data_IF_529324957711
#
_entry.id   IF_529324957711
#
_cell.length_a   1.000
_cell.length_b   1.000
_cell.length_c   1.000
_cell.angle_alpha   90.00
_cell.angle_beta   90.00
_cell.angle_gamma   90.00
#
_symmetry.space_group_name_H-M   'P 1'
#
loop_
_entity.id
_entity.type
_entity.pdbx_description
1 polymer ?
#
# COMPACT_ATOMS: atom_id res chain seq x y z
N UNK A 1 14.93 -0.77 -17.84
CA UNK A 1 13.77 0.22 -17.26
C UNK A 1 13.96 1.11 -16.24
N UNK A 2 15.07 1.47 -15.38
CA UNK A 2 15.46 2.32 -14.50
C UNK A 2 15.36 3.94 -15.62
N UNK A 3 16.16 3.55 -16.89
CA UNK A 3 16.39 4.89 -17.42
C UNK A 3 14.66 5.55 -17.88
N UNK A 4 13.95 4.37 -18.14
CA UNK A 4 12.55 4.82 -18.38
C UNK A 4 11.85 5.64 -17.14
N UNK A 5 11.83 4.75 -16.17
CA UNK A 5 11.44 5.13 -14.60
C UNK A 5 11.50 6.96 -14.25
N UNK A 6 12.92 7.16 -14.60
CA UNK A 6 13.67 8.44 -14.54
C UNK A 6 12.89 9.68 -15.35
N UNK A 7 12.46 9.30 -16.51
CA UNK A 7 11.94 10.38 -17.65
C UNK A 7 10.67 9.92 -18.08
N UNK A 8 9.99 9.40 -17.15
CA UNK A 8 8.82 8.98 -17.77
C UNK A 8 7.52 8.95 -16.60
N UNK A 9 6.34 9.74 -16.58
CA UNK A 9 5.23 9.39 -15.11
C UNK A 9 4.64 8.21 -14.87
N UNK A 10 4.45 7.23 -16.27
CA UNK A 10 4.08 6.32 -15.91
C UNK A 10 4.62 5.27 -16.78
N UNK A 11 5.23 3.86 -16.56
CA UNK A 11 6.31 2.65 -16.71
C UNK A 11 5.15 1.60 -17.00
N UNK A 12 4.93 1.04 -17.64
CA UNK A 12 4.13 -0.76 -17.52
C UNK A 12 5.29 -1.33 -17.96
N UNK A 13 5.27 -2.51 -17.38
CA UNK A 13 6.48 -3.32 -17.41
C UNK A 13 5.71 -4.75 -17.66
N UNK A 14 5.87 -5.15 -18.79
CA UNK A 14 5.73 -6.60 -19.09
C UNK A 14 6.73 -7.40 -18.35
N UNK A 15 6.79 -8.73 -17.95
CA UNK A 15 7.70 -9.57 -17.89
C UNK A 15 7.38 -11.57 -17.44
N UNK A 16 8.33 -12.00 -17.47
CA UNK A 16 7.66 -13.45 -17.27
C UNK A 16 6.60 -13.67 -16.04
N UNK A 17 5.85 -14.68 -15.79
CA UNK A 17 4.99 -14.60 -13.95
C UNK A 17 6.42 -15.35 -13.25
N UNK A 18 6.49 -14.58 -12.27
CA UNK A 18 7.27 -15.11 -11.67
C UNK A 18 6.42 -14.77 -9.65
N UNK A 19 5.16 -14.39 -10.20
CA UNK A 19 4.36 -14.39 -8.71
C UNK A 19 4.32 -13.01 -8.10
N UNK A 20 3.44 -12.57 -7.21
CA UNK A 20 3.51 -11.11 -6.59
C UNK A 20 4.98 -10.77 -5.85
N UNK A 21 5.82 -11.21 -5.14
CA UNK A 21 7.31 -11.09 -5.04
C UNK A 21 7.97 -10.43 -6.00
N UNK A 22 8.16 -11.84 -7.16
CA UNK A 22 8.85 -11.05 -8.27
C UNK A 22 8.82 -9.72 -8.61
N UNK A 23 7.33 -9.76 -9.33
CA UNK A 23 6.41 -8.26 -9.69
C UNK A 23 7.13 -6.80 -8.81
N UNK A 24 6.91 -7.15 -7.58
CA UNK A 24 7.32 -6.36 -6.86
C UNK A 24 8.78 -5.85 -6.47
N UNK A 25 9.49 -7.00 -6.59
CA UNK A 25 11.01 -6.61 -6.61
C UNK A 25 11.24 -6.16 -7.46
N UNK A 26 10.91 -6.60 -9.03
CA UNK A 26 11.27 -5.45 -10.25
C UNK A 26 11.42 -4.16 -10.21
N UNK A 27 9.50 -3.96 -9.40
CA UNK A 27 9.26 -2.44 -9.43
C UNK A 27 10.69 -1.74 -8.04
N UNK A 28 10.68 -2.14 -7.38
CA UNK A 28 11.64 -1.47 -5.98
C UNK A 28 13.10 -1.65 -7.36
N UNK A 29 13.45 -2.35 -7.31
CA UNK A 29 14.88 -2.24 -8.14
C UNK A 29 14.81 -1.39 -9.42
N UNK A 30 13.65 -1.02 -10.31
CA UNK A 30 13.44 -0.42 -10.83
C UNK A 30 13.58 1.34 -10.79
N UNK A 31 12.73 1.48 -9.28
CA UNK A 31 12.59 2.79 -8.85
C UNK A 31 14.08 3.35 -8.09
N UNK A 32 14.68 2.36 -7.33
CA UNK A 32 16.11 2.32 -6.61
C UNK A 32 16.14 3.58 -5.68
N UNK A 33 17.13 4.59 -6.23
CA UNK A 33 17.21 5.69 -5.56
C UNK A 33 16.40 7.34 -5.84
N UNK A 34 15.58 6.96 -7.03
CA UNK A 34 15.10 7.75 -8.00
C UNK A 34 13.70 8.42 -7.14
N UNK A 35 13.36 8.67 -6.06
CA UNK A 35 12.06 8.40 -5.22
C UNK A 35 12.33 8.74 -3.95
N UNK A 36 11.51 9.72 -3.32
CA UNK A 36 12.05 9.81 -1.43
C UNK A 36 11.00 8.91 -1.01
N UNK A 37 9.83 8.48 -1.60
CA UNK A 37 9.20 7.68 -1.05
C UNK A 37 7.96 6.66 -1.91
N UNK A 38 7.61 5.30 -2.01
CA UNK A 38 7.24 4.17 -2.49
C UNK A 38 6.15 3.70 -1.84
N UNK A 39 4.68 4.24 -2.53
CA UNK A 39 3.75 3.35 -2.45
C UNK A 39 3.04 1.94 -3.34
N UNK A 40 2.72 0.90 -2.59
CA UNK A 40 2.40 -0.27 -3.59
C UNK A 40 1.15 -0.12 -3.71
N UNK A 41 0.54 -0.39 -4.42
CA UNK A 41 -0.82 -0.86 -4.40
C UNK A 41 -1.28 -1.74 -4.83
N UNK A 42 -2.85 -2.47 -5.05
CA UNK A 42 -2.83 -3.63 -5.76
C UNK A 42 -3.67 -3.66 -7.10
N UNK A 43 -3.86 -4.22 -7.78
CA UNK A 43 -4.36 -3.86 -9.43
C UNK A 43 -5.77 -3.58 -9.30
N UNK A 44 -6.51 -4.05 -8.00
CA UNK A 44 -7.80 -3.92 -7.84
C UNK A 44 -7.95 -2.80 -7.10
N UNK A 45 -7.21 -2.07 -6.32
CA UNK A 45 -7.46 -1.06 -5.54
C UNK A 45 -7.64 0.18 -5.71
N UNK A 46 -9.26 0.94 -5.45
CA UNK A 46 -9.30 2.26 -5.29
C UNK A 46 -9.45 3.11 -4.56
N UNK A 47 -7.93 4.34 -4.55
CA UNK A 47 -6.99 4.77 -3.91
C UNK A 47 -8.02 6.37 -3.48
N UNK A 48 -8.65 6.72 -2.45
CA UNK A 48 -8.79 8.09 -2.04
C UNK A 48 -7.82 9.03 -2.56
N UNK A 49 -8.09 10.29 -3.23
CA UNK A 49 -7.12 11.06 -3.72
C UNK A 49 -6.50 11.52 -2.26
N UNK A 50 -7.08 11.78 -1.12
CA UNK A 50 -6.09 12.37 0.08
C UNK A 50 -5.05 11.30 0.75
N UNK A 51 -5.26 9.64 0.43
CA UNK A 51 -4.83 8.91 0.78
C UNK A 51 -2.99 8.87 1.03
N UNK A 52 -2.51 8.95 -0.08
CA UNK A 52 -1.10 9.63 -0.32
C UNK A 52 -0.23 10.68 0.34
N UNK A 53 -1.39 11.44 0.68
CA UNK A 53 -0.88 12.85 1.24
C UNK A 53 -1.10 12.34 2.70
N UNK A 54 -2.03 12.09 3.67
CA UNK A 54 -2.37 11.72 4.38
C UNK A 54 -0.88 10.30 4.96
N UNK A 55 -0.96 9.71 4.47
CA UNK A 55 0.61 8.72 4.85
C UNK A 55 2.01 9.91 4.54
N UNK A 56 2.40 10.27 3.56
CA UNK A 56 3.86 11.05 3.18
C UNK A 56 3.65 11.92 4.54
N UNK A 57 2.33 12.99 5.20
CA UNK A 57 2.61 13.65 6.23
C UNK A 57 2.79 13.06 7.41
N UNK A 58 2.34 11.71 7.80
CA UNK A 58 2.99 11.01 8.95
C UNK A 58 4.29 10.36 8.85
N UNK A 59 5.46 10.14 7.23
CA UNK A 59 6.33 9.73 7.36
C UNK A 59 7.42 11.29 7.62
N UNK A 60 6.65 12.23 7.20
CA UNK A 60 7.22 13.90 7.70
C UNK A 60 7.66 14.07 8.73
N UNK A 61 6.20 13.48 9.95
CA UNK A 61 6.25 14.07 10.93
C UNK A 61 7.24 13.20 12.13
N UNK A 62 7.99 12.01 11.73
CA UNK A 62 8.37 11.18 12.61
C UNK A 62 9.34 10.44 11.57
N UNK A 63 11.13 11.04 11.80
CA UNK A 63 12.14 10.45 11.05
C UNK A 63 12.53 8.71 11.48
N UNK A 64 11.86 8.18 12.78
CA UNK A 64 11.70 7.34 12.75
C UNK A 64 10.87 6.12 12.56
N UNK A 65 9.72 6.88 11.41
CA UNK A 65 8.72 6.01 11.00
C UNK A 65 8.90 5.43 9.75
N UNK A 66 9.84 4.28 9.74
CA UNK A 66 10.15 3.28 8.16
C UNK A 66 9.22 3.08 6.81
N UNK A 67 7.47 2.96 7.34
CA UNK A 67 6.56 2.51 7.36
C UNK A 67 5.13 2.96 7.74
N UNK A 68 4.06 3.87 6.84
CA UNK A 68 2.78 3.78 7.31
C UNK A 68 1.83 3.47 6.38
N UNK A 69 0.61 2.07 6.97
CA UNK A 69 -0.18 1.74 6.32
C UNK A 69 -1.53 2.25 6.54
N UNK A 70 -2.23 2.48 5.32
CA UNK A 70 -3.31 3.32 4.92
C UNK A 70 -4.63 2.15 6.13
N UNK A 71 -5.91 2.99 5.83
CA UNK A 71 -7.46 2.10 5.84
C UNK A 71 -7.71 1.71 4.98
N UNK A 72 -7.73 0.46 4.67
CA UNK A 72 -8.24 -0.59 3.77
C UNK A 72 -9.97 -0.88 3.75
N UNK A 73 -10.76 -0.86 3.03
CA UNK A 73 -11.60 -1.07 2.80
C UNK A 73 -12.18 -2.00 1.88
N UNK A 74 -13.32 -3.13 1.81
CA UNK A 74 -13.95 -3.50 1.02
C UNK A 74 -15.41 -2.44 0.27
N UNK A 75 -14.72 -2.35 -0.97
CA UNK A 75 -15.30 -1.59 -2.12
C UNK A 75 -16.96 -1.53 -2.00
N UNK A 76 -17.52 -3.05 -2.09
CA UNK A 76 -18.80 -3.35 -2.34
C UNK A 76 -19.67 -4.37 -1.15
N UNK A 77 -19.62 -3.19 -0.03
CA UNK A 77 -19.67 -4.58 1.59
C UNK A 77 -21.11 -4.84 1.50
N UNK A 78 -22.36 -4.34 0.93
CA UNK A 78 -23.65 -4.55 0.33
C UNK A 78 -23.88 -5.94 -0.80
N UNK A 79 -23.03 -6.37 -1.36
CA UNK A 79 -23.33 -6.67 -2.91
C UNK A 79 -23.58 -8.42 -1.93
N UNK A 80 -23.23 -8.55 -1.10
CA UNK A 80 -23.56 -10.40 -1.03
C UNK A 80 -22.94 -10.35 0.44
N UNK A 81 -23.16 -11.19 1.52
CA UNK A 81 -23.09 -12.14 2.23
C UNK A 81 -21.30 -12.05 2.90
N UNK A 82 -20.66 -12.72 1.73
CA UNK A 82 -19.17 -12.32 1.95
C UNK A 82 -18.38 -11.07 1.63
N UNK A 83 -18.92 -10.49 1.22
CA UNK A 83 -18.32 -9.03 1.14
C UNK A 83 -18.85 -8.21 2.21
N UNK A 84 -20.35 -8.32 2.69
CA UNK A 84 -20.14 -8.12 4.01
C UNK A 84 -19.43 -8.40 4.86
N UNK A 85 -19.68 -9.79 4.70
CA UNK A 85 -18.44 -10.39 6.33
C UNK A 85 -17.16 -9.98 6.12
N UNK A 86 -16.36 -10.04 4.82
CA UNK A 86 -15.30 -9.20 4.86
C UNK A 86 -15.19 -7.43 4.81
N UNK A 87 -15.83 -7.29 5.30
CA UNK A 87 -15.88 -6.04 5.60
C UNK A 87 -15.53 -5.60 6.74
N UNK A 88 -16.34 -6.40 7.39
CA UNK A 88 -16.60 -6.24 9.31
C UNK A 88 -15.11 -6.95 9.63
N UNK A 89 -15.14 -8.08 8.82
CA UNK A 89 -13.34 -8.30 9.23
C UNK A 89 -12.00 -7.05 9.00
N UNK A 90 -12.18 -6.60 7.41
CA UNK A 90 -10.81 -5.54 7.44
C UNK A 90 -11.39 -4.25 8.48
N UNK A 91 -12.37 -4.21 8.79
CA UNK A 91 -12.58 -2.91 9.87
C UNK A 91 -12.38 -2.88 11.18
N UNK A 92 -12.32 -4.44 11.30
CA UNK A 92 -11.58 -4.86 12.97
C UNK A 92 -10.11 -4.91 12.59
N UNK A 93 -9.41 -5.47 10.97
CA UNK A 93 -8.09 -5.01 11.17
C UNK A 93 -7.36 -4.32 11.49
N UNK A 94 -8.43 -2.97 10.61
CA UNK A 94 -7.82 -1.62 10.41
C UNK A 94 -7.79 -0.89 11.62
N UNK A 95 -9.18 -1.07 12.45
CA UNK A 95 -9.35 -0.04 13.18
C UNK A 95 -9.10 -0.44 14.60
N UNK A 96 -8.94 -1.75 15.06
CA UNK A 96 -8.59 -2.46 16.68
C UNK A 96 -7.06 -2.68 16.36
N UNK A 97 -6.82 -4.20 15.56
CA UNK A 97 -5.58 -4.72 15.42
C UNK A 97 -4.80 -3.68 15.16
N UNK A 98 -4.73 -3.00 13.94
CA UNK A 98 -4.01 -1.90 13.45
C UNK A 98 -3.64 -0.95 14.41
N UNK A 99 -4.86 -0.02 14.78
CA UNK A 99 -4.28 0.96 15.59
C UNK A 99 -3.66 0.77 16.94
N UNK A 100 -4.57 -0.60 17.56
CA UNK A 100 -3.40 -1.04 18.87
C UNK A 100 -1.73 -1.14 18.17
N UNK A 101 -1.52 -2.02 17.27
CA UNK A 101 -0.06 -1.54 16.66
C UNK A 101 0.41 -0.49 16.54
N UNK A 102 -0.07 0.70 15.90
CA UNK A 102 0.39 2.33 15.80
C UNK A 102 0.61 2.47 17.31
N UNK A 103 -0.17 2.32 18.30
CA UNK A 103 0.09 2.44 19.72
C UNK A 103 1.43 2.08 20.82
N UNK A 104 1.41 0.96 20.09
CA UNK A 104 3.09 0.72 20.40
C UNK A 104 3.99 0.74 19.15
N UNK A 105 3.94 1.46 18.41
CA UNK A 105 4.90 2.02 17.12
C UNK A 105 5.19 0.79 16.40
N UNK A 106 4.99 -0.32 16.44
CA UNK A 106 5.37 -0.95 15.92
C UNK A 106 3.94 -2.27 15.14
N UNK A 107 4.62 -2.59 13.86
CA UNK A 107 3.93 -3.62 12.66
C UNK A 107 3.93 -4.70 12.63
N UNK A 108 3.35 -5.72 12.43
CA UNK A 108 3.48 -7.55 12.00
C UNK A 108 3.80 -6.88 10.49
N UNK A 109 2.88 -6.37 9.69
CA UNK A 109 2.74 -6.49 8.32
C UNK A 109 1.92 -5.21 8.14
N UNK A 110 2.88 -4.72 6.94
CA UNK A 110 2.20 -3.35 6.19
C UNK A 110 1.33 -3.95 5.32
N UNK A 111 0.06 -3.52 5.05
CA UNK A 111 -0.59 -3.92 3.61
C UNK A 111 -0.32 -3.64 2.32
N UNK A 112 -0.24 -4.52 1.68
CA UNK A 112 -0.03 -4.17 -0.21
C UNK A 112 -0.85 -3.02 -0.79
N UNK A 113 -2.27 -2.96 -0.62
CA UNK A 113 -3.06 -1.58 -1.20
C UNK A 113 -2.35 -0.31 -0.71
N UNK A 114 -2.07 -0.29 0.61
CA UNK A 114 -2.26 1.05 1.35
C UNK A 114 -0.94 0.72 2.55
#
# INVERSE_FOLDING_TARGET
VEALVRTRRCVCVAQRWGGKREVMYTAFKALGDSVDYVQVCDSDTRLDPMALLELVQVLDEDPRVGAVGGDVRILNPLDSWVSFLSSLRYWVAFNVERACQSYFHCVSCISGPL
#
